data_IF_185078875580
#
_entry.id   IF_185078875580
#
_cell.length_a   1.000
_cell.length_b   1.000
_cell.length_c   1.000
_cell.angle_alpha   90.00
_cell.angle_beta   90.00
_cell.angle_gamma   90.00
#
_symmetry.space_group_name_H-M   'P 1'
#
loop_
_entity.id
_entity.type
_entity.pdbx_description
1 polymer ?
#
# COMPACT_ATOMS: atom_id res chain seq x y z
N UNK A 1 -3.25 -6.67 8.93
CA UNK A 1 -3.65 -5.57 7.81
C UNK A 1 -4.03 -4.48 7.94
N UNK A 2 -3.90 -3.66 8.17
CA UNK A 2 -4.29 -2.11 8.50
C UNK A 2 -3.12 -1.73 8.05
N UNK A 3 -2.28 -1.96 7.94
CA UNK A 3 -0.50 -1.06 7.83
C UNK A 3 -0.41 -1.49 6.19
N UNK A 4 -1.37 -2.15 5.34
CA UNK A 4 -1.61 -2.23 4.00
C UNK A 4 -2.73 -1.42 3.56
N UNK A 5 -3.61 -1.57 4.06
CA UNK A 5 -4.85 -0.78 3.79
C UNK A 5 -4.36 0.66 4.47
N UNK A 6 -3.75 1.24 4.96
CA UNK A 6 -3.33 2.90 5.20
C UNK A 6 -2.30 2.98 4.15
N UNK A 7 -1.56 2.03 3.96
CA UNK A 7 -0.52 2.75 2.64
C UNK A 7 -0.89 2.78 1.35
N UNK A 8 -2.27 1.53 1.22
CA UNK A 8 -2.75 2.08 -0.49
C UNK A 8 -3.73 3.24 -0.51
N UNK A 9 -4.21 3.26 0.67
CA UNK A 9 -5.19 4.75 0.89
C UNK A 9 -4.01 6.02 0.70
N UNK A 10 -3.06 6.22 1.39
CA UNK A 10 -2.02 6.92 0.81
C UNK A 10 -1.13 7.18 -0.64
N UNK A 11 -0.84 5.75 -1.02
CA UNK A 11 -0.83 5.83 -2.22
C UNK A 11 -2.19 5.63 -3.57
N UNK A 12 -3.55 6.60 -2.81
CA UNK A 12 -4.29 7.12 -3.67
C UNK A 12 -5.49 5.82 -3.50
N UNK A 13 -5.60 4.71 -3.36
CA UNK A 13 -6.57 3.68 -4.06
C UNK A 13 -7.44 4.06 -2.84
N UNK A 14 -9.03 3.50 -3.01
CA UNK A 14 -10.12 3.76 -2.50
C UNK A 14 -10.47 2.64 -1.62
N UNK A 15 -10.31 2.38 -0.59
CA UNK A 15 -10.62 1.41 0.41
C UNK A 15 -12.09 1.25 1.28
N UNK A 16 -12.63 1.04 1.23
CA UNK A 16 -13.79 1.02 2.06
C UNK A 16 -14.48 0.44 3.93
N UNK A 17 -13.19 -0.47 3.96
CA UNK A 17 -12.77 -1.14 5.21
C UNK A 17 -11.70 -0.88 6.01
N UNK A 18 -11.17 -1.39 7.16
CA UNK A 18 -10.12 -1.07 7.92
C UNK A 18 -10.00 -2.89 8.02
N UNK A 19 -10.69 -3.68 7.69
CA UNK A 19 -10.32 -5.40 7.75
C UNK A 19 -11.49 -5.84 6.75
N UNK A 20 -10.89 -7.58 6.59
CA UNK A 20 -11.55 -8.43 5.52
C UNK A 20 -13.21 -8.62 6.19
N UNK A 21 -14.15 -8.26 5.22
CA UNK A 21 -14.14 -8.22 4.02
C UNK A 21 -13.69 -6.42 3.58
N UNK A 22 -13.33 -6.41 2.43
CA UNK A 22 -12.99 -5.08 1.56
C UNK A 22 -13.03 -4.62 0.31
N UNK A 23 -13.52 -3.66 0.28
CA UNK A 23 -13.00 -3.39 -1.20
C UNK A 23 -11.90 -2.24 -1.63
N UNK A 24 -11.30 -2.65 -3.02
CA UNK A 24 -10.22 -1.88 -3.24
C UNK A 24 -10.79 -1.05 -4.52
N UNK A 25 -10.43 0.14 -4.68
CA UNK A 25 -10.65 1.13 -6.31
C UNK A 25 -9.78 1.91 -6.22
N UNK A 26 -9.34 1.42 -7.91
CA UNK A 26 -8.19 2.36 -8.04
C UNK A 26 -8.77 3.69 -8.72
N UNK A 27 -7.73 4.81 -9.20
CA UNK A 27 -6.05 4.44 -9.51
C UNK A 27 -5.51 4.22 -8.83
N UNK A 28 -4.36 3.35 -8.51
CA UNK A 28 -3.37 3.46 -7.44
C UNK A 28 -2.22 4.67 -8.14
N UNK A 29 -1.99 5.79 -7.32
CA UNK A 29 -1.75 6.94 -7.96
C UNK A 29 -0.07 7.06 -7.81
N UNK A 30 0.32 5.97 -7.11
CA UNK A 30 1.72 6.12 -6.52
C UNK A 30 2.66 7.04 -5.70
N UNK A 31 3.68 7.30 -5.78
CA UNK A 31 4.85 7.63 -4.88
C UNK A 31 5.32 7.20 -3.76
N UNK A 32 5.28 8.04 -2.34
CA UNK A 32 5.54 7.31 -1.45
C UNK A 32 5.23 7.09 -0.22
N UNK A 33 5.64 6.07 0.21
CA UNK A 33 4.98 5.24 1.53
C UNK A 33 6.04 4.60 2.27
N UNK A 34 5.70 5.18 3.65
CA UNK A 34 7.10 4.06 4.85
C UNK A 34 5.70 3.05 5.33
N UNK A 35 6.59 1.84 5.84
CA UNK A 35 6.01 0.78 6.20
C UNK A 35 7.14 0.79 7.71
N UNK A 36 6.78 0.08 8.74
CA UNK A 36 7.44 -0.19 9.86
C UNK A 36 7.64 -1.90 9.49
N UNK A 37 8.86 -1.93 9.21
CA UNK A 37 9.64 -3.32 9.11
C UNK A 37 9.06 -4.55 10.53
N UNK A 38 8.49 -4.18 11.57
CA UNK A 38 7.91 -5.00 12.02
C UNK A 38 6.45 -5.63 11.65
N UNK A 39 5.89 -4.98 10.55
CA UNK A 39 4.67 -5.49 9.80
C UNK A 39 5.30 -6.31 9.13
N UNK A 40 4.71 -7.59 8.57
CA UNK A 40 5.05 -8.99 7.78
C UNK A 40 5.45 -8.78 6.37
N UNK A 41 6.70 -8.98 5.79
CA UNK A 41 7.30 -8.94 4.56
C UNK A 41 6.49 -8.76 3.41
N UNK A 42 5.20 -9.51 3.63
CA UNK A 42 4.14 -9.59 2.59
C UNK A 42 3.93 -8.18 2.17
N UNK A 43 3.34 -7.51 3.16
CA UNK A 43 3.01 -5.99 2.85
C UNK A 43 4.17 -5.20 1.61
N UNK A 44 5.58 -5.42 2.17
CA UNK A 44 6.09 -5.37 1.30
C UNK A 44 6.28 -5.07 -0.05
N UNK A 45 6.40 -7.09 -0.07
CA UNK A 45 5.88 -7.36 -1.43
C UNK A 45 5.10 -7.48 -2.01
N UNK A 46 3.96 -7.19 -1.65
CA UNK A 46 2.38 -6.54 -2.27
C UNK A 46 2.63 -5.69 -2.86
N UNK A 47 3.01 -4.42 -2.05
CA UNK A 47 2.96 -2.98 -2.44
C UNK A 47 4.63 -3.10 -4.00
N UNK A 48 5.43 -3.60 -4.02
CA UNK A 48 6.09 -3.72 -4.96
C UNK A 48 5.53 -4.59 -6.00
N UNK A 49 4.72 -5.35 -6.25
CA UNK A 49 4.49 -6.28 -7.28
C UNK A 49 2.97 -5.14 -7.83
N UNK A 50 2.79 -4.39 -6.89
CA UNK A 50 1.74 -3.42 -7.76
C UNK A 50 2.30 -1.94 -7.87
N UNK A 51 3.64 -1.58 -7.38
CA UNK A 51 4.30 -0.39 -7.95
C UNK A 51 4.41 -0.01 -9.55
N UNK A 52 4.66 -1.33 -10.18
CA UNK A 52 3.93 -0.47 -11.99
C UNK A 52 2.84 -0.58 -12.56
N UNK A 53 2.25 -0.71 -12.07
CA UNK A 53 1.28 -0.36 -12.30
C UNK A 53 0.43 1.23 -11.80
N UNK A 54 0.81 1.77 -10.85
CA UNK A 54 0.83 2.99 -10.30
C UNK A 54 1.36 4.02 -11.25
N UNK A 55 0.63 5.09 -11.49
CA UNK A 55 0.47 6.20 -12.35
C UNK A 55 2.22 7.04 -11.97
N UNK A 56 2.52 7.03 -10.54
CA UNK A 56 4.11 7.62 -10.64
C UNK A 56 5.35 7.03 -9.72
N UNK A 57 4.69 5.97 -10.21
CA UNK A 57 6.15 4.75 -9.53
C UNK A 57 5.97 4.49 -8.27
N UNK A 58 6.84 3.90 -7.36
CA UNK A 58 6.68 3.51 -5.84
C UNK A 58 8.23 4.18 -5.43
N UNK A 59 8.28 4.71 -4.28
CA UNK A 59 9.47 4.70 -3.64
C UNK A 59 8.99 4.14 -2.13
N UNK A 60 9.51 2.87 -1.71
CA UNK A 60 8.96 2.80 -0.12
C UNK A 60 10.36 2.88 0.84
N UNK A 61 9.51 3.12 1.55
CA UNK A 61 10.61 3.28 3.18
C UNK A 61 9.82 2.25 3.71
N UNK A 62 11.31 1.26 4.27
CA UNK A 62 10.73 0.36 5.41
C UNK A 62 11.77 0.95 6.93
N UNK A 63 10.97 1.25 7.66
CA UNK A 63 11.37 1.68 8.94
C UNK A 63 11.43 0.83 9.89
N UNK A 64 12.31 0.54 10.67
CA UNK A 64 13.00 -0.11 12.49
C UNK A 64 11.89 0.41 13.51
#
# INVERSE_FOLDING_TARGET
>A
MAPLIRALRELGAGIDAEALPLTVTGPLRGGYVDVPGSASSQFASALLLAAPRSRQGLTLRISG
#
